data_IF_476879658492
#
_entry.id   IF_476879658492
#
_cell.length_a   1.000
_cell.length_b   1.000
_cell.length_c   1.000
_cell.angle_alpha   90.00
_cell.angle_beta   90.00
_cell.angle_gamma   90.00
#
_symmetry.space_group_name_H-M   'P 1'
#
loop_
_entity.id
_entity.type
_entity.pdbx_description
1 polymer ?
#
# COMPACT_ATOMS: atom_id res chain seq x y z
N UNK A 1 25.24 -7.50 -26.58
CA UNK A 1 23.69 -7.13 -26.01
C UNK A 1 23.48 -5.73 -26.37
N UNK A 2 21.80 -6.06 -26.56
CA UNK A 2 21.52 -4.70 -26.99
C UNK A 2 20.93 -3.34 -26.26
N UNK A 3 21.59 -2.24 -26.34
CA UNK A 3 21.45 -1.33 -25.55
C UNK A 3 19.95 -1.08 -24.53
N UNK A 4 18.49 -2.04 -25.36
CA UNK A 4 17.30 -2.41 -24.99
C UNK A 4 17.26 -3.72 -23.75
N UNK A 5 18.78 -4.45 -23.73
CA UNK A 5 18.71 -5.40 -22.52
C UNK A 5 19.68 -5.26 -21.37
N UNK A 6 20.37 -3.88 -21.90
CA UNK A 6 21.25 -3.28 -20.67
C UNK A 6 20.30 -2.19 -19.75
N UNK A 7 19.69 -1.93 -20.41
CA UNK A 7 18.13 -1.21 -20.03
C UNK A 7 17.12 -2.02 -19.15
N UNK A 8 17.12 -3.10 -19.06
CA UNK A 8 16.60 -4.05 -18.83
C UNK A 8 17.29 -4.84 -17.52
N UNK A 9 18.52 -5.19 -17.87
CA UNK A 9 19.21 -5.62 -16.38
C UNK A 9 19.57 -4.73 -15.97
N UNK A 10 19.66 -3.19 -16.29
CA UNK A 10 19.82 -2.05 -15.23
C UNK A 10 18.61 -2.22 -14.17
N UNK A 11 17.09 -1.91 -15.01
CA UNK A 11 15.81 -1.98 -13.98
C UNK A 11 15.81 -3.24 -13.44
N UNK A 12 15.66 -4.55 -13.86
CA UNK A 12 15.62 -5.40 -12.67
C UNK A 12 16.66 -5.22 -11.52
N UNK A 13 18.00 -5.08 -11.75
CA UNK A 13 19.05 -4.91 -10.61
C UNK A 13 18.25 -3.69 -9.88
N UNK A 14 18.00 -2.19 -10.26
CA UNK A 14 17.26 -1.50 -9.21
C UNK A 14 16.17 -1.94 -8.27
N UNK A 15 15.39 -2.75 -9.32
CA UNK A 15 14.35 -3.20 -8.50
C UNK A 15 14.36 -4.64 -7.49
N UNK A 16 15.09 -5.45 -7.63
CA UNK A 16 16.11 -6.15 -6.70
C UNK A 16 16.48 -5.90 -5.54
N UNK A 17 17.18 -4.59 -5.81
CA UNK A 17 17.96 -4.07 -4.63
C UNK A 17 17.01 -3.04 -3.61
N UNK A 18 16.00 -2.55 -4.54
CA UNK A 18 15.01 -1.80 -3.54
C UNK A 18 13.80 -3.07 -2.59
N UNK A 19 13.30 -3.90 -3.45
CA UNK A 19 12.93 -4.83 -2.87
C UNK A 19 13.53 -5.30 -1.40
N UNK A 20 15.14 -5.92 -1.79
CA UNK A 20 15.74 -6.23 -0.51
C UNK A 20 16.13 -5.01 0.91
N UNK A 21 16.11 -3.92 0.52
CA UNK A 21 15.75 -3.07 1.03
C UNK A 21 14.65 -3.04 1.79
N UNK A 22 13.57 -3.04 1.07
CA UNK A 22 12.38 -3.24 1.82
C UNK A 22 12.02 -4.37 2.76
N UNK A 23 12.84 -5.97 2.44
CA UNK A 23 12.55 -6.63 3.24
C UNK A 23 13.62 -6.46 4.40
N UNK A 24 14.47 -6.13 4.48
CA UNK A 24 15.54 -5.83 5.39
C UNK A 24 14.54 -4.13 6.37
N UNK A 25 13.71 -3.47 6.24
CA UNK A 25 13.11 -2.43 7.09
C UNK A 25 12.09 -3.12 7.28
N UNK A 26 11.23 -4.12 6.61
CA UNK A 26 10.34 -4.21 7.56
C UNK A 26 10.77 -5.34 8.47
N UNK A 27 11.95 -6.24 8.31
CA UNK A 27 12.30 -6.99 9.24
C UNK A 27 12.77 -6.34 10.05
N UNK A 28 13.38 -5.31 10.25
CA UNK A 28 13.69 -4.63 11.29
C UNK A 28 12.97 -3.96 12.22
N UNK A 29 11.73 -4.43 11.87
CA UNK A 29 10.18 -3.33 12.53
C UNK A 29 10.25 -3.95 14.04
N UNK A 30 9.45 -3.50 14.66
CA UNK A 30 9.30 -4.14 16.23
C UNK A 30 8.21 -5.14 15.98
N UNK A 31 7.72 -6.32 16.86
CA UNK A 31 7.40 -7.60 16.12
C UNK A 31 5.95 -7.34 16.22
N UNK A 32 5.07 -5.56 16.82
CA UNK A 32 4.42 -5.36 16.74
C UNK A 32 3.64 -4.71 15.20
N UNK A 33 4.49 -3.68 14.57
CA UNK A 33 4.44 -3.29 13.41
C UNK A 33 4.39 -4.40 12.33
N UNK A 34 5.41 -5.55 12.50
CA UNK A 34 5.56 -6.48 11.47
C UNK A 34 4.12 -7.50 11.39
N UNK A 35 3.09 -7.55 12.54
CA UNK A 35 2.26 -7.72 12.64
C UNK A 35 0.74 -7.22 11.60
N UNK A 36 1.23 -6.06 11.61
CA UNK A 36 0.10 -5.00 11.12
C UNK A 36 0.42 -5.91 9.07
N UNK A 37 -1.52 -5.25 9.00
CA UNK A 37 -1.03 -5.99 7.11
C UNK A 37 -1.00 -5.80 6.22
N UNK A 38 -0.72 -4.26 5.75
CA UNK A 38 0.38 -3.94 4.79
C UNK A 38 2.11 -3.95 5.07
N UNK A 39 2.76 -4.21 6.15
CA UNK A 39 3.94 -4.38 5.99
C UNK A 39 4.13 -5.79 5.70
N UNK A 40 3.37 -6.85 5.84
CA UNK A 40 3.27 -8.22 6.00
C UNK A 40 3.06 -8.29 4.30
N UNK A 41 1.54 -8.03 3.65
CA UNK A 41 1.48 -7.72 2.24
C UNK A 41 2.71 -7.24 1.44
N UNK A 42 3.51 -5.90 2.07
CA UNK A 42 4.56 -5.76 0.94
C UNK A 42 5.67 -6.41 1.12
N UNK A 43 6.04 -6.92 2.98
CA UNK A 43 7.38 -7.62 2.45
C UNK A 43 7.10 -9.24 1.90
N UNK A 44 5.87 -10.06 1.35
CA UNK A 44 5.80 -10.83 0.73
C UNK A 44 5.65 -10.28 -0.66
N UNK A 45 5.00 -9.29 -1.25
CA UNK A 45 5.27 -8.99 -2.25
C UNK A 45 6.42 -8.49 -3.25
N UNK A 46 7.66 -8.30 -2.14
CA UNK A 46 8.98 -7.89 -2.12
C UNK A 46 9.40 -8.90 -1.83
N UNK A 47 9.43 -10.09 -1.69
CA UNK A 47 9.98 -11.55 -1.34
C UNK A 47 9.83 -12.47 -3.19
N UNK A 48 8.55 -11.69 -3.27
CA UNK A 48 7.93 -12.54 -4.85
C UNK A 48 8.72 -11.79 -5.79
N UNK A 49 8.97 -10.36 -5.78
CA UNK A 49 9.46 -9.46 -6.83
C UNK A 49 10.68 -9.85 -6.69
N UNK A 50 11.80 -9.88 -5.69
CA UNK A 50 13.54 -10.49 -6.18
C UNK A 50 13.09 -11.77 -6.36
N UNK A 51 11.98 -12.66 -6.46
CA UNK A 51 12.00 -13.72 -7.49
C UNK A 51 12.05 -13.90 -8.80
N UNK A 52 11.19 -13.03 -9.50
CA UNK A 52 10.92 -12.31 -10.68
C UNK A 52 11.82 -12.18 -11.10
N UNK A 53 12.64 -11.17 -10.43
CA UNK A 53 13.74 -10.17 -10.82
C UNK A 53 15.16 -11.06 -10.92
N UNK A 54 15.47 -12.01 -9.78
CA UNK A 54 16.46 -12.59 -9.77
C UNK A 54 16.36 -13.80 -11.34
N UNK A 55 15.13 -14.36 -11.29
CA UNK A 55 14.45 -15.44 -12.55
C UNK A 55 14.70 -14.55 -13.90
N UNK A 56 14.44 -13.52 -14.19
CA UNK A 56 14.63 -12.58 -15.03
C UNK A 56 16.29 -12.17 -15.63
N UNK A 57 16.82 -11.48 -14.49
CA UNK A 57 18.57 -11.74 -14.89
C UNK A 57 19.22 -12.84 -15.28
N UNK A 58 18.70 -14.31 -14.00
CA UNK A 58 19.39 -15.11 -14.97
C UNK A 58 19.02 -15.86 -16.35
N UNK A 59 17.79 -15.04 -17.04
CA UNK A 59 17.12 -15.78 -17.73
C UNK A 59 18.35 -15.27 -19.02
N UNK A 60 18.43 -13.79 -18.87
CA UNK A 60 19.37 -12.66 -19.85
C UNK A 60 20.72 -13.56 -19.22
N UNK A 61 21.34 -14.08 -18.70
CA UNK A 61 22.75 -14.54 -18.50
C UNK A 61 22.85 -15.98 -19.30
N UNK A 62 21.61 -16.69 -19.15
CA UNK A 62 21.62 -18.12 -20.18
C UNK A 62 21.30 -17.74 -21.20
N UNK A 63 20.37 -17.27 -21.92
CA UNK A 63 20.15 -16.49 -23.35
C UNK A 63 21.38 -16.30 -23.83
N UNK A 64 22.26 -15.75 -23.28
CA UNK A 64 23.45 -15.07 -24.41
C UNK A 64 24.64 -16.26 -23.85
N UNK A 65 25.02 -17.05 -22.89
CA UNK A 65 25.96 -17.98 -22.91
C UNK A 65 25.39 -19.21 -24.10
N UNK A 66 24.10 -19.48 -24.15
CA UNK A 66 23.47 -20.35 -25.04
C UNK A 66 23.58 -20.03 -26.52
N UNK A 67 23.89 -18.99 -26.75
CA UNK A 67 23.97 -17.79 -28.13
C UNK A 67 24.90 -18.62 -29.22
N UNK A 68 25.70 -19.30 -28.87
CA UNK A 68 26.67 -20.16 -29.74
C UNK A 68 27.50 -21.60 -29.80
N UNK A 69 25.52 -22.03 -29.19
CA UNK A 69 25.87 -23.48 -29.01
C UNK A 69 24.60 -24.33 -30.23
N UNK A 70 25.84 -25.14 -31.14
CA UNK A 70 24.80 -25.97 -31.64
C UNK A 70 25.48 -27.04 -31.44
N UNK A 71 25.05 -28.11 -31.23
CA UNK A 71 23.45 -28.65 -30.87
C UNK A 71 23.35 -28.18 -29.37
N UNK A 72 22.46 -27.84 -28.97
CA UNK A 72 21.32 -27.07 -27.71
C UNK A 72 21.83 -28.46 -26.75
N UNK A 73 22.26 -28.37 -25.58
CA UNK A 73 22.15 -29.19 -24.54
C UNK A 73 21.12 -29.52 -24.08
N UNK A 74 20.16 -30.53 -23.71
CA UNK A 74 19.05 -31.22 -23.13
C UNK A 74 19.04 -30.63 -21.94
N UNK A 75 19.88 -30.57 -21.16
CA UNK A 75 19.41 -29.35 -20.13
C UNK A 75 19.02 -28.31 -19.85
N UNK A 76 18.87 -28.20 -21.28
CA UNK A 76 18.67 -26.46 -21.45
C UNK A 76 17.37 -26.75 -21.21
N UNK A 77 16.41 -27.56 -21.57
CA UNK A 77 15.09 -27.78 -21.81
C UNK A 77 14.18 -27.64 -20.16
N UNK A 78 15.08 -28.44 -19.48
CA UNK A 78 14.62 -28.73 -18.32
C UNK A 78 15.24 -27.38 -17.29
N UNK A 79 16.20 -26.50 -17.54
CA UNK A 79 16.57 -25.17 -17.02
C UNK A 79 15.27 -24.05 -17.36
N UNK A 80 15.40 -23.77 -18.63
CA UNK A 80 14.28 -23.05 -19.29
C UNK A 80 12.67 -23.24 -18.43
N UNK A 81 12.43 -24.56 -18.43
CA UNK A 81 11.06 -24.92 -17.63
C UNK A 81 11.08 -24.48 -16.54
N UNK A 82 12.23 -24.83 -15.49
CA UNK A 82 12.50 -24.50 -14.28
C UNK A 82 12.00 -22.98 -14.01
N UNK A 83 12.89 -22.36 -14.96
CA UNK A 83 12.75 -20.70 -14.74
C UNK A 83 11.44 -19.86 -15.46
N UNK A 84 10.83 -20.62 -16.17
CA UNK A 84 9.88 -19.99 -16.84
C UNK A 84 8.42 -20.69 -15.85
N UNK A 85 8.39 -21.77 -15.10
CA UNK A 85 8.08 -22.13 -13.31
C UNK A 85 8.07 -21.12 -12.81
N UNK A 86 9.52 -20.19 -12.47
CA UNK A 86 9.59 -19.62 -11.31
C UNK A 86 9.00 -17.83 -11.67
N UNK A 87 9.34 -17.74 -13.00
CA UNK A 87 8.71 -16.15 -13.69
C UNK A 87 7.29 -16.29 -13.68
N UNK A 88 6.75 -17.33 -14.48
CA UNK A 88 5.17 -17.30 -14.56
C UNK A 88 4.58 -17.22 -13.02
N UNK A 89 5.11 -18.04 -12.19
CA UNK A 89 4.45 -18.48 -10.65
C UNK A 89 4.50 -17.28 -9.87
N UNK A 90 5.92 -16.44 -9.82
CA UNK A 90 6.15 -15.28 -9.51
C UNK A 90 5.63 -14.32 -9.73
N UNK A 91 5.39 -14.03 -11.44
CA UNK A 91 4.45 -12.75 -11.80
C UNK A 91 3.04 -13.12 -11.21
N UNK A 92 2.47 -14.29 -11.55
CA UNK A 92 0.99 -14.68 -10.92
C UNK A 92 1.05 -14.20 -9.11
N UNK A 93 1.66 -14.81 -8.28
CA UNK A 93 2.15 -14.29 -7.23
C UNK A 93 1.63 -12.99 -6.82
N UNK A 94 2.94 -11.80 -7.24
CA UNK A 94 2.97 -10.85 -7.29
C UNK A 94 1.52 -10.21 -7.63
N UNK A 95 1.41 -10.71 -8.78
CA UNK A 95 -0.60 -10.01 -8.95
C UNK A 95 -1.60 -10.12 -8.15
N UNK A 96 -1.13 -11.47 -7.74
CA UNK A 96 -2.25 -11.79 -6.39
C UNK A 96 -2.28 -10.92 -4.82
N UNK A 97 -0.89 -10.75 -4.70
CA UNK A 97 -0.40 -9.99 -3.76
C UNK A 97 -1.29 -8.35 -3.84
N UNK A 98 -0.74 -7.70 -5.02
CA UNK A 98 -1.32 -6.31 -5.52
C UNK A 98 -2.98 -6.74 -5.31
N UNK A 99 -3.89 -7.39 -5.76
CA UNK A 99 -5.38 -8.09 -5.52
C UNK A 99 -5.40 -7.55 -4.12
N UNK A 100 -4.62 -8.44 -3.42
CA UNK A 100 -4.63 -8.46 -1.50
C UNK A 100 -4.56 -6.91 -1.30
N UNK A 101 -3.77 -6.49 -1.45
CA UNK A 101 -3.19 -4.63 -1.10
C UNK A 101 -4.60 -4.23 -1.41
N UNK A 102 -5.05 -4.04 -2.76
CA UNK A 102 -6.14 -3.52 -3.21
C UNK A 102 -7.80 -3.74 -2.20
N UNK A 103 -7.90 -5.17 -2.53
CA UNK A 103 -8.87 -5.42 -1.33
C UNK A 103 -9.39 -5.27 0.14
N UNK A 104 -7.33 -5.16 0.87
CA UNK A 104 -7.16 -4.78 2.06
C UNK A 104 -7.86 -3.06 2.22
N UNK A 105 -7.19 -2.59 0.95
CA UNK A 105 -7.93 -0.56 1.16
C UNK A 105 -9.11 -0.81 1.37
N UNK A 106 -10.01 -1.45 0.25
CA UNK A 106 -11.38 -1.66 0.08
C UNK A 106 -12.46 -2.25 1.68
N UNK A 107 -11.41 -3.21 1.93
CA UNK A 107 -12.00 -3.84 3.08
C UNK A 107 -11.74 -2.79 4.10
N UNK A 108 -10.62 -2.03 4.48
CA UNK A 108 -10.50 -0.75 5.35
C UNK A 108 -11.62 0.45 5.22
N UNK A 109 -11.81 0.69 4.08
CA UNK A 109 -12.56 2.03 3.43
C UNK A 109 -13.89 1.81 3.96
N UNK A 110 -14.31 0.75 3.32
CA UNK A 110 -15.33 0.00 3.92
C UNK A 110 -15.84 -0.57 5.47
N UNK A 111 -15.02 -0.54 6.12
CA UNK A 111 -15.34 -0.71 7.58
C UNK A 111 -15.45 -1.82 7.67
N UNK A 112 -14.70 -3.09 6.76
CA UNK A 112 -15.60 -4.53 6.97
C UNK A 112 -14.56 -5.55 7.40
N UNK A 113 -14.15 -5.51 9.31
CA UNK A 113 -13.77 -5.92 10.26
C UNK A 113 -13.50 -7.57 10.05
N UNK A 114 -14.42 -8.54 9.43
CA UNK A 114 -14.23 -9.68 9.17
C UNK A 114 -13.83 -10.07 8.24
N UNK A 115 -13.74 -9.25 6.61
CA UNK A 115 -12.94 -8.94 5.84
C UNK A 115 -11.11 -9.18 6.34
N UNK A 116 -10.89 -7.98 6.89
CA UNK A 116 -9.84 -7.50 7.34
C UNK A 116 -9.34 -8.64 8.29
N UNK A 117 -9.84 -9.44 9.26
CA UNK A 117 -9.60 -10.70 9.92
C UNK A 117 -9.17 -11.58 8.80
N UNK A 118 -9.77 -12.31 7.89
CA UNK A 118 -9.92 -13.36 6.90
C UNK A 118 -8.66 -12.99 6.20
N UNK A 119 -8.35 -11.51 5.76
CA UNK A 119 -7.20 -11.25 4.82
C UNK A 119 -5.82 -10.98 5.55
N UNK A 120 -5.85 -10.76 6.50
CA UNK A 120 -4.71 -10.73 7.80
C UNK A 120 -4.32 -12.23 8.29
N UNK A 121 -5.55 -13.12 7.78
CA UNK A 121 -4.83 -14.77 7.81
C UNK A 121 -3.42 -15.23 7.09
N UNK A 122 -2.63 -16.10 8.02
CA UNK A 122 -1.60 -16.66 7.17
C UNK A 122 -1.81 -17.70 6.23
N UNK A 123 -3.47 -17.94 6.13
CA UNK A 123 -3.80 -19.12 5.05
C UNK A 123 -3.81 -18.57 4.18
N UNK A 124 -4.26 -17.40 3.99
CA UNK A 124 -4.39 -16.52 2.82
C UNK A 124 -3.23 -16.42 1.70
N UNK A 125 -2.51 -15.62 2.69
CA UNK A 125 -0.57 -15.77 2.34
C UNK A 125 -0.16 -16.85 1.51
N UNK A 126 -0.11 -17.82 2.39
CA UNK A 126 0.33 -19.17 2.05
C UNK A 126 -0.31 -19.49 1.08
N UNK A 127 -1.59 -19.57 0.33
CA UNK A 127 -2.70 -20.20 -0.49
C UNK A 127 -2.27 -18.86 -1.57
N UNK A 128 -2.17 -18.01 -1.96
CA UNK A 128 -0.97 -16.94 -2.89
C UNK A 128 0.28 -17.84 -3.25
N UNK A 129 1.17 -18.35 -2.81
CA UNK A 129 2.26 -19.11 -2.77
C UNK A 129 2.08 -20.30 -3.41
N UNK A 130 0.84 -20.92 -2.80
CA UNK A 130 0.66 -21.79 -2.87
C UNK A 130 0.14 -22.44 -5.09
N UNK A 131 -0.91 -21.38 -5.32
CA UNK A 131 -1.51 -21.20 -6.32
C UNK A 131 -0.38 -20.59 -7.11
N UNK A 132 0.53 -19.49 -6.93
CA UNK A 132 1.40 -19.09 -8.03
C UNK A 132 2.53 -20.28 -8.68
N UNK A 133 2.97 -21.36 -7.25
CA UNK A 133 3.69 -22.17 -7.61
C UNK A 133 2.76 -23.23 -8.55
N UNK A 134 1.72 -23.52 -8.38
CA UNK A 134 1.16 -24.56 -9.31
C UNK A 134 0.71 -24.18 -10.41
N UNK A 135 0.50 -23.00 -10.86
CA UNK A 135 0.29 -22.03 -11.77
C UNK A 135 1.39 -22.22 -12.44
N UNK A 136 2.63 -21.57 -12.55
CA UNK A 136 3.86 -21.77 -12.91
C UNK A 136 3.82 -23.02 -13.40
N UNK A 137 3.75 -24.14 -12.70
CA UNK A 137 4.21 -25.52 -12.49
C UNK A 137 3.61 -25.95 -14.45
N UNK A 138 2.01 -25.60 -13.78
CA UNK A 138 1.01 -26.31 -14.96
C UNK A 138 1.44 -25.46 -16.29
N UNK A 139 2.01 -23.70 -16.22
CA UNK A 139 1.89 -23.16 -17.83
C UNK A 139 3.32 -23.52 -18.14
N UNK A 140 4.39 -23.95 -17.35
CA UNK A 140 5.83 -24.16 -17.74
C UNK A 140 5.90 -25.93 -17.91
N UNK A 141 4.98 -26.60 -17.36
CA UNK A 141 5.26 -28.09 -17.67
C UNK A 141 4.50 -28.38 -19.05
N UNK A 142 3.04 -27.93 -19.11
CA UNK A 142 2.36 -27.91 -20.17
C UNK A 142 2.73 -27.57 -21.30
N UNK A 143 3.35 -26.23 -21.22
CA UNK A 143 3.39 -25.14 -22.22
C UNK A 143 4.80 -24.60 -22.78
N UNK A 144 5.53 -24.83 -22.08
CA UNK A 144 7.16 -24.63 -22.20
C UNK A 144 7.62 -25.91 -23.60
N UNK A 145 8.42 -25.51 -24.40
CA UNK A 145 8.83 -26.38 -25.25
C UNK A 145 10.29 -25.72 -25.58
N UNK A 146 11.62 -25.44 -26.21
CA UNK A 146 12.46 -24.95 -26.90
C UNK A 146 11.87 -25.08 -28.48
N UNK A 147 11.54 -23.71 -29.02
CA UNK A 147 11.54 -23.61 -30.59
C UNK A 147 11.98 -24.39 -31.53
N UNK A 148 11.98 -25.28 -32.07
CA UNK A 148 12.95 -26.09 -33.31
C UNK A 148 13.32 -25.06 -34.08
N UNK A 149 13.18 -23.37 -33.85
CA UNK A 149 13.70 -22.96 -35.41
C UNK A 149 14.67 -21.98 -34.85
N UNK A 150 15.67 -22.80 -34.62
CA UNK A 150 17.42 -22.04 -34.47
C UNK A 150 17.37 -20.63 -33.82
N UNK A 151 16.47 -20.18 -32.60
CA UNK A 151 16.44 -19.50 -32.00
C UNK A 151 16.31 -20.01 -30.57
N UNK A 152 17.39 -20.23 -29.58
CA UNK A 152 17.41 -20.90 -28.17
C UNK A 152 16.43 -19.99 -27.15
N UNK A 153 15.24 -19.48 -27.10
CA UNK A 153 14.61 -18.70 -26.20
C UNK A 153 13.60 -19.51 -25.84
N UNK A 154 13.86 -19.07 -24.47
CA UNK A 154 12.85 -19.83 -23.49
C UNK A 154 11.00 -18.95 -24.17
N UNK A 155 10.49 -19.89 -25.25
CA UNK A 155 9.15 -18.96 -25.13
C UNK A 155 8.08 -20.13 -24.53
N UNK A 156 6.90 -19.60 -24.18
CA UNK A 156 5.81 -19.99 -24.05
C UNK A 156 5.14 -20.34 -25.41
N UNK A 157 4.39 -22.11 -25.35
CA UNK A 157 3.64 -21.86 -26.94
C UNK A 157 2.45 -20.87 -26.74
N UNK A 158 2.57 -20.04 -27.74
CA UNK A 158 0.86 -18.97 -27.61
C UNK A 158 -0.39 -19.52 -27.31
N UNK A 159 -0.31 -20.97 -27.70
CA UNK A 159 -1.99 -21.25 -27.33
C UNK A 159 -1.89 -21.02 -25.43
N UNK A 160 -1.10 -21.22 -24.67
CA UNK A 160 -1.29 -21.34 -23.58
C UNK A 160 -1.35 -19.43 -22.78
N UNK A 161 -1.18 -18.80 -23.93
CA UNK A 161 -0.76 -17.13 -23.40
C UNK A 161 -2.35 -16.73 -23.36
N UNK A 162 -3.33 -17.52 -23.81
CA UNK A 162 -4.90 -17.13 -23.95
C UNK A 162 -5.43 -16.93 -21.87
N UNK A 163 -5.02 -18.45 -21.30
CA UNK A 163 -5.09 -18.35 -20.54
C UNK A 163 -4.30 -17.50 -19.16
N UNK A 164 -3.28 -17.17 -19.43
CA UNK A 164 -2.24 -15.93 -18.84
C UNK A 164 -2.53 -14.94 -19.04
N UNK A 165 -3.34 -14.14 -20.09
CA UNK A 165 -3.84 -12.92 -20.71
C UNK A 165 -4.86 -12.94 -19.37
N UNK A 166 -6.03 -13.79 -19.72
CA UNK A 166 -7.44 -13.69 -18.98
C UNK A 166 -7.55 -13.60 -17.75
N UNK A 167 -6.52 -14.21 -16.95
CA UNK A 167 -5.99 -13.87 -15.50
C UNK A 167 -5.47 -12.90 -14.98
N UNK A 168 -4.57 -12.46 -15.91
CA UNK A 168 -4.39 -11.37 -15.57
C UNK A 168 -5.06 -10.24 -15.64
N UNK A 169 -5.69 -9.84 -16.50
CA UNK A 169 -6.90 -9.62 -17.01
C UNK A 169 -7.71 -9.25 -15.76
N UNK A 170 -8.24 -10.71 -15.53
CA UNK A 170 -9.25 -10.36 -14.10
C UNK A 170 -8.85 -10.19 -13.24
N UNK A 171 -7.71 -10.54 -12.63
CA UNK A 171 -6.95 -9.73 -11.03
C UNK A 171 -6.41 -8.58 -11.53
N UNK A 172 -6.14 -7.84 -12.75
CA UNK A 172 -6.10 -6.21 -12.93
C UNK A 172 -7.36 -5.48 -12.46
N UNK A 173 -8.50 -6.17 -13.03
CA UNK A 173 -9.80 -5.86 -13.20
C UNK A 173 -10.60 -5.79 -12.07
N UNK A 174 -10.00 -6.81 -10.82
CA UNK A 174 -10.57 -6.53 -9.81
C UNK A 174 -9.73 -5.74 -8.67
N UNK A 175 -8.69 -5.60 -9.19
CA UNK A 175 -7.81 -4.79 -7.95
C UNK A 175 -8.14 -3.44 -8.19
N UNK A 176 -8.23 -2.99 -9.55
CA UNK A 176 -8.87 -1.47 -10.11
C UNK A 176 -10.14 -1.64 -9.28
N UNK A 177 -11.40 -2.50 -9.78
CA UNK A 177 -12.55 -2.51 -8.69
C UNK A 177 -12.30 -2.01 -7.26
N UNK A 178 -11.38 -2.51 -6.38
CA UNK A 178 -11.45 -2.49 -5.27
C UNK A 178 -11.02 -1.11 -4.85
N UNK A 179 -9.79 -0.49 -5.82
CA UNK A 179 -9.52 0.77 -5.76
C UNK A 179 -10.22 1.75 -6.05
N UNK A 180 -11.03 1.58 -6.94
CA UNK A 180 -12.53 2.39 -7.30
C UNK A 180 -13.71 2.67 -6.38
N UNK A 181 -13.48 1.67 -5.95
CA UNK A 181 -14.42 1.49 -4.40
C UNK A 181 -14.35 2.18 -3.24
N UNK A 182 -12.96 2.13 -3.14
CA UNK A 182 -11.86 2.88 -2.20
C UNK A 182 -12.24 4.62 -2.28
N UNK A 183 -11.86 4.55 -3.45
CA UNK A 183 -11.98 5.88 -3.81
C UNK A 183 -12.81 6.48 -3.54
N UNK A 184 -14.13 6.15 -4.08
CA UNK A 184 -15.66 6.65 -3.84
C UNK A 184 -15.86 6.70 -2.39
N UNK A 185 -15.67 5.68 -1.63
CA UNK A 185 -15.46 5.58 0.22
C UNK A 185 -14.84 7.07 0.30
N UNK A 186 -13.50 7.13 0.32
CA UNK A 186 -12.77 8.30 0.22
C UNK A 186 -13.39 9.83 -0.06
N UNK A 187 -13.76 10.14 -0.70
CA UNK A 187 -14.67 10.72 -1.30
C UNK A 187 -15.83 11.45 -0.28
N UNK A 188 -16.24 10.60 0.29
CA UNK A 188 -17.20 11.00 1.32
C UNK A 188 -16.22 11.31 2.90
N UNK A 189 -15.49 11.17 2.94
CA UNK A 189 -14.53 11.53 4.59
C UNK A 189 -14.43 13.15 4.67
N UNK A 190 -14.28 13.93 5.63
CA UNK A 190 -14.10 14.87 6.18
C UNK A 190 -12.78 15.17 5.45
N UNK A 191 -12.79 16.48 4.87
CA UNK A 191 -11.84 17.24 4.17
C UNK A 191 -10.16 16.78 4.69
N UNK A 192 -10.29 17.61 6.27
CA UNK A 192 -9.24 16.84 7.06
C UNK A 192 -8.07 15.38 6.98
N UNK A 193 -9.11 14.70 6.52
CA UNK A 193 -8.57 13.30 6.54
C UNK A 193 -8.77 13.07 5.28
N UNK A 194 -9.49 12.93 4.02
CA UNK A 194 -9.63 13.09 2.73
C UNK A 194 -8.50 13.37 2.18
N UNK A 195 -7.40 14.44 2.20
CA UNK A 195 -6.41 14.69 1.73
C UNK A 195 -5.15 13.42 1.81
N UNK A 196 -5.24 13.03 2.64
CA UNK A 196 -4.15 11.83 3.11
C UNK A 196 -4.47 10.79 2.76
N UNK A 197 -5.80 10.39 2.53
CA UNK A 197 -6.16 8.85 2.63
C UNK A 197 -6.67 8.83 0.69
N UNK A 198 -6.66 10.49 0.09
CA UNK A 198 -7.04 10.52 -1.23
C UNK A 198 -5.47 10.00 -2.16
N UNK A 199 -4.47 10.60 -1.22
CA UNK A 199 -2.93 10.35 -1.54
C UNK A 199 -2.66 8.97 -1.80
N UNK A 200 -2.89 8.26 -0.52
CA UNK A 200 -2.94 6.51 -0.20
C UNK A 200 -3.75 5.87 -1.30
N UNK A 201 -4.72 6.19 -1.51
CA UNK A 201 -5.82 5.95 -2.71
C UNK A 201 -4.66 5.15 -4.10
N UNK A 202 -4.79 6.77 -4.56
CA UNK A 202 -4.67 6.45 -5.66
C UNK A 202 -2.93 6.29 -6.40
N UNK A 203 -1.87 6.38 -4.91
CA UNK A 203 -0.31 5.90 -5.53
C UNK A 203 -0.71 4.40 -5.74
N UNK A 204 -0.97 3.20 -5.09
CA UNK A 204 -1.05 1.97 -5.38
C UNK A 204 -1.46 1.91 -7.14
N UNK A 205 -2.90 2.31 -6.92
CA UNK A 205 -3.77 2.00 -8.60
C UNK A 205 -2.70 2.66 -9.86
N UNK A 206 -1.96 3.57 -9.30
CA UNK A 206 -1.30 4.15 -10.36
C UNK A 206 0.09 3.72 -10.68
N UNK A 207 1.17 3.33 -9.30
CA UNK A 207 2.28 2.54 -9.82
C UNK A 207 1.40 1.17 -10.47
N UNK A 208 0.45 0.53 -10.24
CA UNK A 208 0.48 -1.47 -10.55
C UNK A 208 -0.70 -0.82 -11.84
N UNK A 209 -0.86 0.18 -12.29
CA UNK A 209 -1.60 0.64 -13.64
C UNK A 209 0.04 1.21 -14.64
N UNK A 210 0.92 1.49 -13.90
CA UNK A 210 1.98 2.25 -14.61
C UNK A 210 3.18 1.09 -15.28
N UNK A 211 3.07 0.12 -14.13
CA UNK A 211 4.10 -1.03 -14.13
C UNK A 211 3.87 -2.02 -15.09
N UNK A 212 2.33 -2.91 -15.03
CA UNK A 212 1.67 -3.70 -15.34
C UNK A 212 0.82 -3.55 -16.35
N UNK A 213 0.23 -2.10 -16.56
CA UNK A 213 -0.32 -1.45 -17.52
C UNK A 213 -0.11 -1.91 -19.05
N UNK A 214 1.19 -1.50 -19.56
CA UNK A 214 1.70 -1.73 -20.43
C UNK A 214 1.86 -2.92 -21.37
N UNK A 215 2.36 -3.80 -20.36
CA UNK A 215 2.08 -5.40 -20.81
C UNK A 215 1.11 -6.02 -20.71
N UNK A 216 -0.10 -5.78 -19.99
CA UNK A 216 -1.41 -5.79 -20.35
C UNK A 216 -1.65 -5.68 -21.71
N UNK A 217 -1.63 -4.24 -21.69
CA UNK A 217 -2.13 -3.59 -22.83
C UNK A 217 -1.29 -4.43 -24.34
N UNK A 218 -0.36 -4.48 -24.62
CA UNK A 218 0.67 -5.69 -25.02
C UNK A 218 0.06 -6.76 -25.63
N UNK A 219 -0.19 -7.84 -24.41
CA UNK A 219 -1.00 -8.65 -24.55
C UNK A 219 -2.26 -8.84 -24.96
N UNK A 220 -3.09 -7.66 -24.78
CA UNK A 220 -4.11 -7.75 -25.56
C UNK A 220 -4.24 -7.68 -27.10
N UNK A 221 -3.19 -6.44 -27.08
CA UNK A 221 -2.92 -6.07 -28.84
C UNK A 221 -1.83 -6.87 -29.32
N UNK A 222 -1.12 -7.79 -28.88
CA UNK A 222 -0.17 -8.34 -29.37
C UNK A 222 0.32 -7.98 -30.90
N UNK A 223 0.29 -8.29 -31.87
CA UNK A 223 1.05 -8.43 -33.13
C UNK A 223 0.58 -6.89 -33.53
N UNK A 224 -0.43 -5.79 -33.37
CA UNK A 224 -0.48 -4.52 -33.99
C UNK A 224 0.52 -4.01 -32.85
N UNK A 225 1.18 -3.79 -32.03
CA UNK A 225 2.22 -3.46 -31.63
C UNK A 225 3.56 -3.60 -31.81
N UNK A 226 3.91 -2.23 -32.25
CA UNK A 226 5.67 -2.06 -32.30
C UNK A 226 6.51 -2.96 -31.47
N UNK A 227 7.61 -3.96 -31.97
CA UNK A 227 8.54 -4.30 -31.00
C UNK A 227 9.02 -3.34 -29.87
N UNK A 228 9.50 -2.21 -30.18
CA UNK A 228 9.68 -1.38 -29.45
C UNK A 228 8.90 -0.88 -28.03
N UNK A 229 7.39 -1.47 -28.39
CA UNK A 229 6.23 -0.95 -26.89
C UNK A 229 6.84 -2.08 -26.27
N UNK A 230 7.51 -2.97 -26.89
CA UNK A 230 7.15 -4.32 -25.97
C UNK A 230 8.12 -4.46 -24.72
N UNK A 231 9.69 -4.01 -25.27
CA UNK A 231 10.58 -3.55 -25.09
C UNK A 231 10.57 -2.68 -23.72
N UNK A 232 10.01 -1.82 -23.72
CA UNK A 232 8.96 -0.17 -22.87
C UNK A 232 8.30 -1.09 -21.88
N UNK A 233 7.09 -2.26 -22.06
CA UNK A 233 6.26 -2.63 -21.16
C UNK A 233 7.10 -3.32 -20.26
N UNK A 234 8.13 -4.11 -20.70
CA UNK A 234 9.08 -4.95 -20.34
C UNK A 234 9.74 -4.29 -18.91
N UNK A 235 10.06 -2.71 -19.34
CA UNK A 235 10.69 -2.35 -18.71
C UNK A 235 10.01 -1.86 -17.50
N UNK A 236 8.82 -1.45 -17.76
CA UNK A 236 7.75 -0.68 -16.79
C UNK A 236 7.39 -2.09 -15.96
N UNK A 237 7.72 -3.33 -16.24
CA UNK A 237 6.94 -4.32 -15.65
C UNK A 237 8.12 -4.53 -14.41
N UNK A 238 9.62 -4.91 -15.17
CA UNK A 238 10.66 -5.10 -14.54
C UNK A 238 10.81 -3.91 -12.98
N UNK A 239 10.60 -2.82 -13.60
CA UNK A 239 10.54 -1.73 -12.61
C UNK A 239 9.28 -1.77 -11.58
N UNK A 240 8.43 -2.41 -11.02
CA UNK A 240 7.33 -2.87 -10.34
C UNK A 240 7.43 -2.73 -8.80
N UNK A 241 9.07 -3.50 -8.44
CA UNK A 241 9.55 -3.61 -7.15
C UNK A 241 9.96 -2.53 -6.56
N UNK A 242 10.51 -1.55 -7.50
CA UNK A 242 11.22 -0.20 -7.23
C UNK A 242 9.94 0.77 -6.64
N UNK A 243 9.22 0.72 -7.82
CA UNK A 243 7.72 2.01 -7.92
C UNK A 243 6.75 1.32 -6.46
N UNK A 244 6.86 0.15 -6.20
CA UNK A 244 6.02 -0.26 -4.71
C UNK A 244 7.20 0.00 -3.58
N UNK A 245 8.62 0.35 -3.53
CA UNK A 245 9.31 0.80 -2.65
C UNK A 245 9.01 1.98 -2.32
N UNK A 246 8.88 3.34 -3.53
CA UNK A 246 9.29 4.26 -3.72
C UNK A 246 6.70 4.67 -3.05
N UNK A 247 6.37 3.75 -3.60
CA UNK A 247 4.67 4.08 -3.02
C UNK A 247 4.59 3.91 -1.51
N UNK A 248 5.73 2.41 -0.94
CA UNK A 248 5.76 2.63 0.31
C UNK A 248 6.31 4.03 0.99
N UNK A 249 8.06 3.76 0.74
CA UNK A 249 8.34 5.02 1.42
C UNK A 249 7.66 6.44 1.60
N UNK A 250 6.85 6.66 0.62
CA UNK A 250 6.25 7.98 0.58
C UNK A 250 5.30 7.68 1.53
N UNK A 251 4.18 6.17 1.39
CA UNK A 251 3.33 6.41 2.49
C UNK A 251 3.70 6.28 4.11
N UNK A 252 4.36 6.03 4.57
CA UNK A 252 5.24 5.59 5.40
C UNK A 252 6.03 7.14 5.97
N UNK A 253 6.71 7.67 5.11
CA UNK A 253 7.02 9.09 5.47
C UNK A 253 5.77 9.59 6.06
N UNK A 254 4.67 9.78 5.55
CA UNK A 254 3.41 10.09 5.72
C UNK A 254 2.91 10.22 7.12
N UNK A 255 2.74 8.44 7.52
CA UNK A 255 2.40 8.63 8.65
C UNK A 255 3.07 8.43 9.89
N UNK A 256 4.68 8.13 9.58
CA UNK A 256 5.79 9.03 10.67
C UNK A 256 5.21 10.11 11.15
N UNK A 257 5.07 11.21 9.84
CA UNK A 257 5.33 12.91 9.98
C UNK A 257 3.42 13.72 10.76
N UNK A 258 2.62 12.56 10.75
CA UNK A 258 1.23 12.78 11.54
C UNK A 258 2.01 11.94 12.61
N UNK A 259 2.39 11.21 13.24
CA UNK A 259 2.89 10.68 14.87
C UNK A 259 3.04 11.63 15.35
N UNK A 260 4.41 12.65 14.89
CA UNK A 260 5.37 13.40 15.30
C UNK A 260 5.18 15.33 15.53
N UNK A 261 3.80 15.04 14.80
CA UNK A 261 2.90 16.58 14.96
C UNK A 261 2.63 16.82 16.05
N UNK A 262 1.75 16.75 17.38
CA UNK A 262 1.49 16.17 18.59
C UNK A 262 2.38 15.98 19.12
N UNK A 263 2.86 16.78 20.19
CA UNK A 263 4.01 16.98 21.14
C UNK A 263 4.34 15.62 21.85
N UNK A 264 5.47 14.98 21.34
CA UNK A 264 5.87 13.60 22.25
C UNK A 264 6.04 13.59 23.72
N UNK A 265 6.45 14.83 24.00
CA UNK A 265 6.29 14.87 25.41
C UNK A 265 4.99 14.66 26.45
N UNK A 266 3.79 15.49 25.52
CA UNK A 266 2.41 15.45 26.55
C UNK A 266 1.90 14.55 26.72
N UNK A 267 1.05 13.21 25.87
CA UNK A 267 0.68 12.22 25.91
C UNK A 267 1.01 11.11 26.26
N UNK A 268 2.30 10.90 26.50
CA UNK A 268 2.98 9.10 26.77
C UNK A 268 2.53 9.24 28.03
N UNK A 269 2.28 10.24 29.13
CA UNK A 269 2.51 9.83 30.63
C UNK A 269 0.98 9.45 31.34
N UNK A 270 0.13 9.56 29.92
CA UNK A 270 -1.60 9.89 30.56
C UNK A 270 -2.34 8.58 29.96
N UNK A 271 -1.57 7.50 29.22
CA UNK A 271 -1.95 6.27 28.33
C UNK A 271 -2.00 5.22 29.30
N UNK A 272 -1.86 5.31 30.54
CA UNK A 272 -2.04 4.83 32.33
C UNK A 272 -3.48 4.99 32.40
N UNK A 273 -4.36 5.63 31.81
CA UNK A 273 -6.04 5.25 32.01
C UNK A 273 -6.79 3.97 31.55
N UNK A 274 -7.48 3.04 32.43
CA UNK A 274 -7.77 1.99 32.61
C UNK A 274 -8.44 1.43 31.22
N UNK A 275 -7.85 0.58 30.61
CA UNK A 275 -8.61 -0.40 29.37
C UNK A 275 -10.02 -0.33 29.88
N UNK A 276 -10.85 0.56 28.99
CA UNK A 276 -12.77 0.35 28.61
C UNK A 276 -12.08 -0.87 27.25
N UNK A 277 -12.70 -1.86 27.30
CA UNK A 277 -13.02 -2.81 26.27
C UNK A 277 -13.10 -2.57 24.78
N UNK A 278 -13.59 -1.46 24.80
CA UNK A 278 -14.09 -0.17 23.32
C UNK A 278 -12.60 0.01 22.66
N UNK A 279 -11.96 0.60 23.95
CA UNK A 279 -10.47 1.41 23.32
C UNK A 279 -9.67 0.13 22.94
N UNK A 280 -9.56 -1.24 23.58
CA UNK A 280 -8.82 -2.06 23.01
C UNK A 280 -9.42 -2.65 21.29
N UNK A 281 -10.38 -2.80 21.69
CA UNK A 281 -10.93 -3.57 20.24
C UNK A 281 -10.61 -2.20 19.00
N UNK A 282 -10.84 -0.76 19.08
CA UNK A 282 -9.95 -0.09 18.44
C UNK A 282 -8.77 -0.24 18.09
N UNK A 283 -7.87 0.06 19.20
CA UNK A 283 -6.48 -0.42 19.07
C UNK A 283 -6.51 -1.35 18.04
N UNK A 284 -6.82 -2.56 18.68
CA UNK A 284 -6.85 -3.59 17.54
C UNK A 284 -6.93 -3.14 16.28
N UNK A 285 -7.91 -2.42 15.66
CA UNK A 285 -8.49 -2.35 14.51
C UNK A 285 -7.88 -1.32 13.46
N UNK A 286 -7.00 -0.20 14.28
CA UNK A 286 -6.25 0.71 13.90
C UNK A 286 -4.82 -0.08 13.86
N UNK A 287 -4.09 -1.43 14.48
CA UNK A 287 -3.33 -2.26 14.63
C UNK A 287 -3.50 -2.84 12.93
N UNK A 288 -4.89 -3.43 13.04
CA UNK A 288 -4.72 -4.02 11.47
C UNK A 288 -4.99 -3.25 10.07
N UNK A 289 -5.09 -2.33 10.44
CA UNK A 289 -5.33 -1.84 9.65
C UNK A 289 -3.86 -0.35 9.12
N UNK A 290 -2.67 -0.87 9.08
CA UNK A 290 -1.82 0.13 9.26
C UNK A 290 -2.05 1.77 8.35
N UNK A 291 -3.80 1.76 7.71
CA UNK A 291 -3.44 3.05 7.15
C UNK A 291 -4.64 3.76 8.33
N UNK A 292 -4.05 5.04 7.91
CA UNK A 292 -4.75 5.94 8.61
C UNK A 292 -6.58 5.64 8.45
N UNK A 293 -7.55 5.23 8.42
CA UNK A 293 -8.60 5.73 8.44
C UNK A 293 -9.13 6.41 10.15
N UNK A 294 -8.80 7.76 9.19
CA UNK A 294 -9.77 8.54 9.82
C UNK A 294 -11.20 8.81 10.45
N UNK A 295 -11.30 7.61 11.52
CA UNK A 295 -12.18 7.90 12.39
C UNK A 295 -12.12 9.25 13.34
N UNK A 296 -12.48 10.21 12.96
CA UNK A 296 -13.06 11.34 13.82
C UNK A 296 -14.33 10.70 14.48
N UNK A 297 -13.33 10.11 15.87
CA UNK A 297 -13.95 10.47 16.96
C UNK A 297 -13.51 11.82 17.16
N UNK A 298 -14.44 13.27 16.87
CA UNK A 298 -14.77 14.22 17.23
C UNK A 298 -16.15 13.92 17.97
N UNK A 299 -16.50 12.52 18.46
CA UNK A 299 -17.19 12.45 19.49
C UNK A 299 -16.12 11.91 20.33
N UNK A 300 -14.98 12.97 20.68
CA UNK A 300 -15.10 13.69 22.42
C UNK A 300 -16.19 12.99 22.82
N UNK A 301 -16.40 11.43 23.46
CA UNK A 301 -16.63 11.03 24.58
C UNK A 301 -15.58 12.13 25.66
N UNK A 302 -15.58 12.96 25.96
CA UNK A 302 -15.07 13.77 26.98
C UNK A 302 -16.29 12.26 28.03
N UNK A 303 -15.66 11.83 29.02
CA UNK A 303 -16.40 11.25 29.98
C UNK A 303 -16.23 12.21 30.57
N UNK A 304 -17.43 12.93 30.54
CA UNK A 304 -18.09 13.97 31.50
C UNK A 304 -17.63 13.67 32.70
N UNK A 305 -16.49 13.77 33.67
CA UNK A 305 -16.58 13.10 34.88
C UNK A 305 -17.96 13.83 35.57
N UNK A 306 -18.17 12.97 36.72
CA UNK A 306 -19.66 13.17 37.13
C UNK A 306 -19.56 14.53 37.81
N UNK A 307 -18.45 15.21 37.79
CA UNK A 307 -18.25 16.70 38.29
C UNK A 307 -18.56 17.60 37.08
N UNK A 308 -18.58 17.50 36.17
CA UNK A 308 -18.62 18.73 34.85
C UNK A 308 -20.33 17.92 34.71
N UNK A 309 -21.10 16.65 34.70
CA UNK A 309 -22.59 16.26 34.60
C UNK A 309 -22.85 17.52 35.46
N UNK A 310 -22.86 17.09 36.97
CA UNK A 310 -23.12 18.14 37.86
C UNK A 310 -23.05 19.69 37.93
N UNK A 311 -21.74 19.65 36.99
CA UNK A 311 -21.27 21.62 36.69
C UNK A 311 -22.14 21.65 35.55
N UNK A 312 -22.59 21.12 34.68
CA UNK A 312 -23.88 20.97 33.63
C UNK A 312 -25.33 20.88 34.12
N UNK A 313 -26.04 20.19 34.64
CA UNK A 313 -26.81 20.23 35.53
C UNK A 313 -26.74 21.41 36.45
N UNK A 314 -26.29 21.76 37.30
CA UNK A 314 -26.32 23.12 37.98
C UNK A 314 -26.49 24.02 37.09
N UNK A 315 -25.36 25.04 35.77
CA UNK A 315 -25.45 25.41 34.56
C UNK A 315 -27.24 25.64 34.34
N UNK A 316 -27.69 24.39 34.40
CA UNK A 316 -28.83 23.94 33.33
C UNK A 316 -29.89 24.73 34.15
N UNK A 317 -29.94 24.25 35.77
CA UNK A 317 -30.99 24.86 36.52
C UNK A 317 -30.57 26.69 36.85
N UNK A 318 -29.46 26.81 36.96
CA UNK A 318 -29.26 27.97 37.01
C UNK A 318 -30.50 28.92 36.03
N UNK A 319 -29.64 28.81 34.77
CA UNK A 319 -30.23 29.33 33.73
C UNK A 319 -31.95 29.05 33.78
N UNK A 320 -32.48 28.44 33.96
CA UNK A 320 -33.98 28.45 34.29
C UNK A 320 -34.67 28.59 34.93
N UNK A 321 -33.92 29.21 36.14
CA UNK A 321 -34.03 29.84 37.24
C UNK A 321 -34.21 31.62 36.80
N UNK A 322 -32.93 31.73 36.35
CA UNK A 322 -32.57 32.96 35.49
C UNK A 322 -34.34 33.53 34.38
N UNK A 323 -34.26 32.14 33.29
CA UNK A 323 -35.23 32.39 32.73
C UNK A 323 -36.53 32.45 33.25
N UNK A 324 -37.14 32.10 34.52
CA UNK A 324 -38.25 32.14 35.28
C UNK A 324 -38.45 33.49 35.70
N UNK A 325 -37.20 34.15 36.30
CA UNK A 325 -37.96 36.05 36.64
C UNK A 325 -37.29 36.68 35.83
N UNK A 326 -37.71 36.13 34.62
CA UNK A 326 -37.65 36.88 33.59
C UNK A 326 -39.50 37.71 33.55
N UNK A 327 -39.70 39.25 34.09
CA UNK A 327 -41.28 39.64 33.76
C UNK A 327 -42.03 39.16 32.54
N UNK A 328 -42.60 38.70 32.17
CA UNK A 328 -44.23 38.34 31.57
C UNK A 328 -44.47 39.87 30.84
N UNK A 329 -43.29 39.50 29.51
CA UNK A 329 -43.37 40.94 28.71
C UNK A 329 -42.02 41.80 28.23
N UNK A 330 -40.99 41.12 28.65
CA UNK A 330 -39.65 41.79 28.39
C UNK A 330 -39.14 41.37 27.29
N UNK A 331 -39.59 41.23 26.14
CA UNK A 331 -38.96 40.95 24.62
C UNK A 331 -37.65 41.76 24.64
N UNK A 332 -36.96 41.79 25.38
CA UNK A 332 -35.46 42.55 25.36
C UNK A 332 -34.87 41.32 24.45
N UNK A 333 -34.93 41.71 22.90
CA UNK A 333 -34.13 40.61 21.53
C UNK A 333 -32.81 41.62 21.79
N UNK A 334 -31.88 40.87 22.77
CA UNK A 334 -30.76 41.30 22.90
C UNK A 334 -30.32 40.80 21.93
N UNK A 335 -29.76 41.42 20.58
CA UNK A 335 -29.18 40.30 19.82
C UNK A 335 -27.44 40.50 19.97
N UNK A 336 -27.05 39.29 20.36
CA UNK A 336 -26.08 38.76 21.04
C UNK A 336 -24.98 38.88 20.08
N UNK A 337 -24.82 39.48 18.69
CA UNK A 337 -24.02 39.88 17.68
C UNK A 337 -22.85 40.18 17.48
N UNK A 338 -22.18 40.91 18.59
CA UNK A 338 -20.91 41.95 18.74
C UNK A 338 -19.88 41.89 19.19
N UNK A 339 -19.68 41.54 20.06
CA UNK A 339 -18.52 41.32 21.15
C UNK A 339 -17.61 40.25 21.32
N UNK A 340 -17.37 39.57 20.14
CA UNK A 340 -16.20 38.38 20.06
C UNK A 340 -15.09 39.45 19.34
N UNK A 341 -14.63 40.64 18.53
CA UNK A 341 -13.91 40.92 18.07
C UNK A 341 -12.59 42.05 18.71
N UNK A 342 -12.25 42.23 20.07
CA UNK A 342 -11.62 43.31 20.96
C UNK A 342 -11.63 42.84 22.26
N UNK A 343 -10.43 41.75 22.30
CA UNK A 343 -9.51 41.73 23.32
C UNK A 343 -8.42 40.58 23.13
N UNK A 344 -7.57 40.52 22.14
CA UNK A 344 -6.19 39.31 22.27
C UNK A 344 -5.24 40.31 22.12
N UNK A 345 -4.79 41.51 23.02
CA UNK A 345 -3.60 41.73 22.99
C UNK A 345 -2.79 41.07 24.13
N UNK A 346 -1.81 40.00 23.67
CA UNK A 346 -0.68 39.48 24.47
C UNK A 346 0.31 40.18 24.00
N UNK A 347 1.10 40.99 24.76
CA UNK A 347 2.55 41.55 25.10
C UNK A 347 3.43 40.27 24.74
N UNK A 348 4.68 40.93 23.65
CA UNK A 348 5.81 40.33 23.62
C UNK A 348 6.39 40.27 24.70
N UNK A 349 6.69 39.13 25.34
CA UNK A 349 7.90 38.87 26.33
C UNK A 349 8.85 37.83 25.20
N UNK A 350 10.08 38.86 25.27
CA UNK A 350 11.33 37.86 24.78
C UNK A 350 11.90 37.18 25.30
N UNK A 351 12.16 35.71 25.44
CA UNK A 351 13.15 35.02 26.02
C UNK A 351 13.70 34.13 25.22
N UNK A 352 15.23 34.59 25.06
CA UNK A 352 16.27 33.76 24.00
C UNK A 352 16.78 32.50 24.67
N UNK A 353 16.56 31.63 23.81
CA UNK A 353 17.71 30.17 23.81
C UNK A 353 17.54 29.48 22.62
N UNK A 354 18.77 29.15 22.65
CA UNK A 354 19.36 28.63 21.35
C UNK A 354 18.89 27.37 20.45
N UNK A 355 19.88 27.92 19.27
CA UNK A 355 19.50 27.03 18.01
C UNK A 355 19.91 25.86 18.29
N UNK A 356 19.35 24.95 18.67
CA UNK A 356 20.25 23.23 18.29
C UNK A 356 19.67 22.98 16.86
N UNK A 357 21.22 23.33 16.23
CA UNK A 357 21.25 22.61 14.95
C UNK A 357 21.35 21.10 15.01
N UNK A 358 20.43 20.00 15.20
CA UNK A 358 20.20 18.83 15.22
C UNK A 358 20.46 18.42 13.22
N UNK A 359 21.81 19.21 12.96
CA UNK A 359 21.91 17.88 11.59
C UNK A 359 21.97 16.07 11.55
N UNK A 360 20.55 15.63 10.80
CA UNK A 360 20.56 14.31 10.06
C UNK A 360 20.81 14.22 8.78
N UNK A 361 21.84 15.04 7.84
CA UNK A 361 21.60 14.40 6.91
C UNK A 361 21.11 13.09 6.29
N UNK A 362 20.21 13.27 5.07
CA UNK A 362 20.24 11.99 4.65
C UNK A 362 20.66 13.03 2.91
N UNK A 363 22.63 12.26 2.78
CA UNK A 363 22.98 12.68 1.70
C UNK A 363 22.45 11.29 1.07
N UNK A 364 21.85 11.67 -0.73
CA UNK A 364 21.98 9.71 -0.95
C UNK A 364 23.14 9.06 -1.53
#
# INVERSE_FOLDING_TARGET
MDPAEWILLACNALSFFACLWIIGKVWTMPVEGRHMLLPRQIFHLAIVDCVVVAGSITNGFIEQNLAGYEPVPDWTNAVCKAQLMVLVGGKWTSSLFEAHIAAGFCCVYLRQRKCLKLLASTGVFASFWIQGLVFGFFIAGLGAGSSSSGVTRCTIKRNDDTASVAMSLSVFSFSMFCYIVSAYRVYFFPNSVRSVAWQATWMFPMNYFSTYGPMLYWLCRGRWMPQAFFSFALVMESLNGFVNVVAYAVNCKYLRRSYTGRDPGREVINMRHPRTSLSAEFQDWCGAASFRVGIIENVQQVDIDNICEEALEQSERETANLESLKPAGSESSVSYRESYQTNGGISSLSNSAPYVTDTCGMSL
#
